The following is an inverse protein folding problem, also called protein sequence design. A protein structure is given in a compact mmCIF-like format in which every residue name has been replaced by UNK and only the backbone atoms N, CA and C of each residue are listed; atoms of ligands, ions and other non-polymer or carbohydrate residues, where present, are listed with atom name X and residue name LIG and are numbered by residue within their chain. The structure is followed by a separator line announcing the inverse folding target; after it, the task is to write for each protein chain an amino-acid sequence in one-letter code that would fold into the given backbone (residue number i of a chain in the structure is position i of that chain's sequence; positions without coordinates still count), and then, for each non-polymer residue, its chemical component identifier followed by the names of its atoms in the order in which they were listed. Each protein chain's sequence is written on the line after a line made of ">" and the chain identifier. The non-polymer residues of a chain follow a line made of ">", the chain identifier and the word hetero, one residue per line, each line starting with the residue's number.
data_IF_193984274527
#
_entry.id   IF_193984274527
#
_cell.length_a   1.000
_cell.length_b   1.000
_cell.length_c   1.000
_cell.angle_alpha   90.00
_cell.angle_beta   90.00
_cell.angle_gamma   90.00
#
_symmetry.space_group_name_H-M   'P 1'
#
loop_
_entity.id
_entity.type
_entity.pdbx_description
1 polymer ?
#
# COMPACT_ATOMS: atom_id res chain seq x y z
N UNK A 1 23.52 -39.32 -31.74
CA UNK A 1 23.02 -38.55 -30.84
C UNK A 1 23.15 -37.15 -30.47
N UNK A 2 22.14 -36.39 -31.78
CA UNK A 2 22.49 -34.70 -31.67
C UNK A 2 21.23 -34.22 -30.92
N UNK A 3 21.68 -33.35 -29.50
CA UNK A 3 21.31 -32.81 -28.96
C UNK A 3 20.55 -31.58 -29.45
N UNK A 4 19.32 -31.07 -30.29
CA UNK A 4 18.90 -29.74 -30.79
C UNK A 4 18.75 -28.74 -29.39
N UNK A 5 19.81 -27.89 -29.18
CA UNK A 5 19.48 -27.12 -28.11
C UNK A 5 18.27 -25.92 -28.85
N UNK A 6 16.70 -26.22 -28.86
CA UNK A 6 15.99 -25.51 -29.05
C UNK A 6 16.21 -23.79 -28.20
N UNK A 7 16.41 -22.53 -28.70
CA UNK A 7 16.76 -21.66 -28.26
C UNK A 7 15.33 -20.73 -28.47
N UNK A 8 14.61 -20.39 -27.40
CA UNK A 8 13.19 -19.48 -27.43
C UNK A 8 13.66 -18.02 -26.96
N UNK A 9 13.57 -16.96 -27.78
CA UNK A 9 13.48 -15.66 -27.23
C UNK A 9 12.18 -15.01 -27.37
N UNK A 10 11.79 -14.32 -26.68
CA UNK A 10 10.88 -13.56 -26.06
C UNK A 10 10.53 -11.92 -25.85
N UNK A 11 10.61 -11.36 -27.28
CA UNK A 11 10.51 -9.58 -26.67
C UNK A 11 8.97 -8.80 -26.68
N UNK A 12 9.29 -8.26 -25.36
CA UNK A 12 7.79 -7.74 -25.39
C UNK A 12 8.15 -5.87 -25.17
N UNK A 13 7.59 -4.99 -25.76
CA UNK A 13 7.49 -3.78 -25.15
C UNK A 13 6.31 -3.26 -24.85
N UNK A 14 6.33 -2.88 -24.09
CA UNK A 14 5.16 -2.62 -22.89
C UNK A 14 5.12 -1.20 -22.47
N UNK A 15 4.14 -0.37 -22.59
CA UNK A 15 3.77 0.73 -22.26
C UNK A 15 2.62 0.93 -20.74
N UNK A 16 2.49 1.08 -19.75
CA UNK A 16 1.70 1.48 -19.19
C UNK A 16 1.29 2.43 -18.37
N UNK A 17 0.23 3.18 -18.51
CA UNK A 17 -0.19 4.88 -17.70
C UNK A 17 -1.10 4.20 -16.78
N UNK A 18 -0.63 5.10 -15.26
CA UNK A 18 -1.30 5.04 -14.48
C UNK A 18 -1.96 6.72 -13.74
N UNK A 19 -3.37 6.72 -13.89
CA UNK A 19 -3.91 7.83 -13.18
C UNK A 19 -4.51 7.81 -11.77
N UNK A 20 -4.28 8.19 -10.77
CA UNK A 20 -4.66 7.81 -9.60
C UNK A 20 -5.30 9.51 -9.02
N UNK A 21 -6.54 9.40 -8.28
CA UNK A 21 -7.04 10.49 -7.67
C UNK A 21 -7.42 9.61 -6.36
N UNK A 22 -7.77 10.81 -5.23
CA UNK A 22 -8.23 10.53 -4.35
C UNK A 22 -8.76 12.17 -3.33
N UNK A 23 -9.28 11.28 -2.49
CA UNK A 23 -10.03 12.66 -1.38
C UNK A 23 -10.06 11.83 0.07
N UNK A 24 -9.73 12.83 1.40
CA UNK A 24 -9.77 11.92 2.40
C UNK A 24 -10.30 13.08 3.06
N UNK A 25 -11.19 12.69 4.35
CA UNK A 25 -11.92 13.70 5.44
C UNK A 25 -11.70 13.01 6.70
N UNK A 26 -10.91 13.85 7.23
CA UNK A 26 -10.35 13.68 8.88
C UNK A 26 -11.36 14.16 10.06
N UNK A 27 -11.59 13.71 10.93
CA UNK A 27 -11.94 14.59 12.08
C UNK A 27 -11.05 14.53 13.23
N UNK A 28 -11.35 15.08 14.42
CA UNK A 28 -10.49 15.26 15.11
C UNK A 28 -11.36 15.22 16.66
N UNK A 29 -11.21 14.13 17.59
CA UNK A 29 -11.98 13.91 18.82
C UNK A 29 -11.28 13.85 20.34
N UNK A 30 -11.14 14.46 20.84
CA UNK A 30 -10.66 14.02 22.12
C UNK A 30 -11.44 13.53 23.55
N UNK A 31 -10.75 12.39 24.14
CA UNK A 31 -11.81 11.82 24.56
C UNK A 31 -10.40 11.26 25.99
N UNK A 32 -10.58 11.72 26.84
CA UNK A 32 -9.63 11.63 28.24
C UNK A 32 -7.90 11.83 27.72
N UNK A 33 -7.35 10.86 28.10
CA UNK A 33 -6.13 11.19 27.40
C UNK A 33 -6.31 10.66 25.90
N UNK A 34 -6.85 10.31 25.16
CA UNK A 34 -6.63 10.05 23.62
C UNK A 34 -7.37 10.87 22.94
N UNK A 35 -6.33 11.01 21.69
CA UNK A 35 -6.99 12.20 20.32
C UNK A 35 -7.64 10.72 19.45
N UNK A 36 -8.63 11.15 19.07
CA UNK A 36 -9.40 10.21 18.12
C UNK A 36 -9.79 10.85 16.72
N UNK A 37 -8.72 10.34 15.37
CA UNK A 37 -8.75 10.95 14.67
C UNK A 37 -9.62 9.94 13.40
N UNK A 38 -10.90 9.91 13.27
CA UNK A 38 -11.70 8.95 12.00
C UNK A 38 -10.95 9.60 10.99
N UNK A 39 -10.54 9.00 9.65
CA UNK A 39 -10.61 8.97 8.55
C UNK A 39 -11.06 8.54 7.42
N UNK A 40 -11.63 9.26 6.68
CA UNK A 40 -12.80 8.53 5.62
C UNK A 40 -12.16 8.87 4.54
N UNK A 41 -11.67 8.12 3.53
CA UNK A 41 -10.62 8.37 2.32
C UNK A 41 -11.37 7.33 0.47
N UNK A 42 -11.61 7.93 0.19
CA UNK A 42 -12.44 7.43 -1.51
C UNK A 42 -11.01 7.82 -2.55
N UNK A 43 -10.69 6.63 -3.56
CA UNK A 43 -9.33 6.88 -3.83
C UNK A 43 -9.94 5.94 -5.16
N UNK A 44 -9.94 6.81 -6.50
CA UNK A 44 -9.77 6.25 -7.49
C UNK A 44 -8.66 6.11 -8.76
N UNK A 45 -8.28 4.57 -8.89
CA UNK A 45 -7.31 4.52 -10.00
C UNK A 45 -7.46 3.97 -11.27
N UNK A 46 -6.89 4.47 -12.70
CA UNK A 46 -6.74 3.38 -13.85
C UNK A 46 -5.63 3.18 -13.92
N UNK A 47 -5.41 1.73 -14.27
CA UNK A 47 -4.12 1.83 -14.83
C UNK A 47 -5.06 1.01 -16.72
N UNK A 48 -4.15 1.93 -17.59
CA UNK A 48 -4.39 1.63 -18.60
C UNK A 48 -2.88 1.08 -19.80
N UNK A 49 -2.71 -0.14 -20.15
CA UNK A 49 -1.80 -0.75 -20.96
C UNK A 49 -2.26 -1.08 -22.34
N UNK A 50 -1.56 -0.58 -23.21
CA UNK A 50 -1.26 -1.03 -24.65
C UNK A 50 -0.95 -2.55 -24.87
N UNK A 51 -1.73 -2.39 -25.91
CA UNK A 51 -1.65 -4.07 -26.50
C UNK A 51 -0.26 -4.16 -26.53
N UNK A 52 0.17 -4.95 -26.05
CA UNK A 52 1.73 -5.53 -25.93
C UNK A 52 1.60 -7.12 -27.12
N UNK A 53 2.92 -6.95 -28.27
CA UNK A 53 3.14 -7.73 -29.35
C UNK A 53 4.35 -8.79 -28.52
N UNK A 54 3.96 -9.81 -28.22
CA UNK A 54 5.30 -10.61 -27.99
C UNK A 54 5.36 -11.37 -29.56
N UNK A 55 6.92 -11.27 -29.97
CA UNK A 55 7.39 -11.84 -31.04
C UNK A 55 7.97 -13.28 -29.78
N UNK A 56 7.56 -13.87 -30.49
CA UNK A 56 8.26 -15.70 -30.49
C UNK A 56 8.44 -16.21 -31.01
N UNK A 57 10.56 -16.37 -31.38
CA UNK A 57 10.81 -17.05 -32.38
C UNK A 57 11.29 -18.73 -32.22
N UNK A 58 10.56 -19.43 -32.51
CA UNK A 58 10.88 -20.50 -31.92
C UNK A 58 11.58 -21.81 -33.44
N UNK A 59 12.72 -22.50 -33.00
CA UNK A 59 12.87 -23.07 -34.29
C UNK A 59 12.68 -22.76 -36.01
N UNK A 60 13.20 -21.58 -35.96
CA UNK A 60 13.04 -21.37 -37.40
C UNK A 60 11.11 -20.95 -38.02
N UNK A 61 10.42 -20.84 -37.07
CA UNK A 61 9.11 -20.07 -37.02
C UNK A 61 8.98 -18.53 -36.43
N UNK A 62 8.25 -17.50 -36.99
CA UNK A 62 8.02 -16.67 -35.67
C UNK A 62 6.74 -17.08 -35.88
N UNK A 63 6.22 -16.78 -34.65
CA UNK A 63 4.60 -16.61 -34.36
C UNK A 63 4.60 -15.10 -33.20
N UNK A 64 3.43 -14.45 -33.80
CA UNK A 64 3.00 -12.70 -33.06
C UNK A 64 2.12 -13.11 -32.68
N UNK A 65 1.68 -13.39 -31.10
CA UNK A 65 0.85 -13.24 -29.99
C UNK A 65 0.55 -11.73 -29.78
N UNK A 66 -0.51 -11.37 -29.55
CA UNK A 66 -1.13 -9.83 -29.17
C UNK A 66 -1.90 -10.41 -27.83
N UNK A 67 -1.19 -10.05 -26.65
CA UNK A 67 -2.10 -9.81 -25.87
C UNK A 67 -2.49 -8.44 -25.20
N UNK A 68 -3.40 -8.15 -25.30
CA UNK A 68 -4.15 -7.07 -24.36
C UNK A 68 -4.29 -6.97 -22.78
N UNK A 69 -3.38 -6.62 -22.06
CA UNK A 69 -3.54 -7.10 -20.73
C UNK A 69 -4.57 -6.07 -19.96
N UNK A 70 -5.67 -5.16 -20.97
CA UNK A 70 -6.73 -4.88 -20.35
C UNK A 70 -6.52 -3.33 -20.12
N UNK A 71 -7.82 -2.89 -19.22
CA UNK A 71 -7.99 -1.53 -18.65
C UNK A 71 -8.35 -2.12 -17.47
N UNK A 72 -7.54 -1.72 -16.39
CA UNK A 72 -8.00 -2.12 -14.83
C UNK A 72 -8.47 -0.55 -14.09
N UNK A 73 -9.19 -0.25 -13.65
CA UNK A 73 -10.17 0.83 -13.19
C UNK A 73 -10.52 0.14 -11.56
N UNK A 74 -9.98 0.51 -10.66
CA UNK A 74 -10.16 -0.18 -8.94
C UNK A 74 -10.64 1.60 -8.36
N UNK A 75 -12.16 1.59 -7.29
CA UNK A 75 -12.36 2.81 -6.55
C UNK A 75 -12.46 1.79 -5.13
N UNK A 76 -11.58 2.60 -4.38
CA UNK A 76 -11.51 2.46 -2.86
C UNK A 76 -12.10 3.07 -1.46
N UNK A 77 -13.13 2.75 -0.92
CA UNK A 77 -13.70 3.22 0.16
C UNK A 77 -12.98 2.52 1.57
N UNK A 78 -12.20 3.64 1.89
CA UNK A 78 -11.33 3.28 3.83
C UNK A 78 -11.87 4.07 4.30
N UNK A 79 -12.62 3.07 5.66
CA UNK A 79 -12.44 3.92 6.95
C UNK A 79 -11.04 3.44 8.04
N UNK A 80 -10.68 4.56 8.31
CA UNK A 80 -9.49 4.15 9.11
C UNK A 80 -9.38 5.49 10.41
N UNK A 81 -10.06 4.99 11.87
CA UNK A 81 -9.72 5.67 12.85
C UNK A 81 -8.60 5.75 13.32
N UNK A 82 -7.69 6.48 13.69
CA UNK A 82 -6.25 6.55 14.55
C UNK A 82 -6.44 6.79 16.13
N UNK A 83 -5.96 5.60 16.54
CA UNK A 83 -6.51 6.36 18.21
C UNK A 83 -5.03 6.54 18.38
N UNK A 84 -4.72 7.72 19.36
CA UNK A 84 -3.59 7.86 19.55
C UNK A 84 -3.46 8.47 20.46
N UNK A 85 -2.55 7.91 21.84
CA UNK A 85 -2.37 8.49 22.93
C UNK A 85 -0.62 8.71 23.69
N UNK A 86 -0.69 9.48 24.07
CA UNK A 86 1.07 10.44 24.62
C UNK A 86 0.96 9.81 26.33
N UNK A 87 2.64 8.99 26.43
CA UNK A 87 2.76 8.91 27.54
C UNK A 87 4.06 9.91 27.82
N UNK A 88 4.26 9.92 28.87
CA UNK A 88 5.31 11.07 29.29
C UNK A 88 6.54 10.00 30.23
N UNK A 89 7.24 9.28 30.03
CA UNK A 89 7.58 8.10 30.23
C UNK A 89 9.17 8.56 30.57
N UNK A 90 9.25 8.69 31.68
CA UNK A 90 10.43 9.45 32.27
C UNK A 90 11.57 8.21 32.70
N UNK A 91 12.33 7.93 31.53
CA UNK A 91 14.18 6.98 31.81
C UNK A 91 15.22 7.84 31.17
N UNK A 92 15.47 8.78 31.44
CA UNK A 92 16.83 9.17 31.55
C UNK A 92 17.51 9.34 29.95
N UNK A 93 17.05 9.22 29.05
CA UNK A 93 17.71 8.91 27.53
C UNK A 93 16.85 9.34 26.74
N UNK A 94 15.28 8.83 26.84
CA UNK A 94 13.75 8.91 25.66
C UNK A 94 12.76 9.43 26.60
N UNK A 95 12.99 10.83 27.00
CA UNK A 95 11.98 11.72 27.98
C UNK A 95 11.50 12.27 26.59
N UNK A 96 10.32 12.58 26.84
CA UNK A 96 9.51 13.37 26.62
C UNK A 96 8.48 12.98 25.11
N UNK A 97 7.05 12.33 25.39
CA UNK A 97 6.62 12.28 24.25
C UNK A 97 6.60 11.02 23.31
N UNK A 98 6.53 10.10 23.66
CA UNK A 98 5.83 9.04 22.91
C UNK A 98 4.46 8.85 23.39
N UNK A 99 4.34 8.53 21.72
CA UNK A 99 2.81 8.70 20.76
C UNK A 99 2.95 7.22 21.01
N UNK A 100 1.47 6.52 21.40
CA UNK A 100 1.37 5.20 20.76
C UNK A 100 -0.13 5.76 19.95
N UNK A 101 -0.15 4.28 19.04
CA UNK A 101 -1.37 5.06 17.58
C UNK A 101 -1.70 3.67 17.38
N UNK A 102 -2.87 2.88 17.37
CA UNK A 102 -4.05 2.22 16.97
C UNK A 102 -4.66 2.53 16.02
N UNK A 103 -4.08 2.31 14.95
CA UNK A 103 -5.22 2.56 13.28
C UNK A 103 -5.39 1.03 12.90
N UNK A 104 -6.92 0.61 13.35
CA UNK A 104 -7.97 -0.19 12.22
C UNK A 104 -8.05 0.58 11.16
N UNK A 105 -8.25 -0.63 9.84
CA UNK A 105 -8.54 -0.57 8.84
C UNK A 105 -9.50 -0.88 8.38
N UNK A 106 -10.41 -0.55 7.30
CA UNK A 106 -11.98 -0.78 6.75
C UNK A 106 -11.74 -0.82 5.37
N UNK A 107 -10.92 -1.09 4.48
CA UNK A 107 -11.32 -0.88 3.25
C UNK A 107 -12.14 -1.88 2.41
N UNK A 108 -13.41 -1.24 1.57
CA UNK A 108 -14.19 -1.88 0.65
C UNK A 108 -13.33 -1.37 -1.20
N UNK A 109 -13.26 -2.32 -1.72
CA UNK A 109 -12.66 -1.95 -2.93
C UNK A 109 -13.79 -2.77 -4.62
N UNK A 110 -13.17 -1.57 -5.56
CA UNK A 110 -14.48 -2.53 -6.10
C UNK A 110 -13.78 -2.21 -7.61
N UNK A 111 -13.01 -2.95 -8.53
CA UNK A 111 -12.09 -3.76 -9.14
C UNK A 111 -12.47 -4.32 -10.44
N UNK A 112 -12.74 -3.12 -11.59
CA UNK A 112 -13.15 -3.34 -13.07
C UNK A 112 -12.16 -3.95 -13.96
N UNK A 113 -11.79 -4.99 -14.10
CA UNK A 113 -10.96 -5.84 -15.25
C UNK A 113 -11.55 -6.36 -16.27
N UNK A 114 -12.60 -6.27 -16.64
CA UNK A 114 -13.41 -6.75 -17.97
C UNK A 114 -14.52 -7.57 -17.05
N UNK A 115 -14.44 -7.93 -15.85
CA UNK A 115 -15.41 -8.64 -14.62
C UNK A 115 -15.20 -7.69 -13.83
N UNK A 116 -16.51 -6.62 -13.13
CA UNK A 116 -16.54 -6.30 -12.07
C UNK A 116 -16.26 -7.58 -10.60
N UNK A 117 -15.42 -7.01 -9.74
CA UNK A 117 -14.98 -8.06 -8.87
C UNK A 117 -15.02 -6.44 -7.19
N UNK A 118 -15.77 -7.22 -6.05
CA UNK A 118 -15.90 -6.23 -4.90
C UNK A 118 -15.54 -6.99 -4.03
N UNK A 119 -14.41 -6.89 -3.50
CA UNK A 119 -13.78 -7.64 -2.48
C UNK A 119 -13.39 -6.43 -0.80
N UNK A 120 -13.51 -6.71 0.32
CA UNK A 120 -13.76 -5.61 1.25
C UNK A 120 -12.90 -6.49 2.43
N UNK A 121 -11.88 -5.73 2.83
CA UNK A 121 -11.17 -6.12 4.30
C UNK A 121 -11.07 -5.58 5.39
N UNK A 122 -9.79 -5.37 6.08
CA UNK A 122 -9.86 -5.32 7.75
C UNK A 122 -8.39 -5.16 7.40
N UNK A 123 -7.76 -3.92 8.28
CA UNK A 123 -6.49 -4.43 8.88
C UNK A 123 -6.53 -3.17 10.20
N UNK A 124 -5.16 -3.55 10.19
CA UNK A 124 -4.58 -2.55 11.58
C UNK A 124 -3.30 -2.25 11.46
N UNK A 125 -2.70 -0.76 12.32
CA UNK A 125 -0.90 -0.64 12.46
C UNK A 125 -1.77 -0.34 13.52
N UNK A 126 0.05 -1.07 14.14
CA UNK A 126 0.24 -0.01 15.73
C UNK A 126 1.54 0.53 15.25
N UNK A 127 1.60 1.84 15.76
CA UNK A 127 2.80 2.96 16.13
C UNK A 127 3.49 3.15 16.78
N UNK A 128 4.58 3.02 17.23
CA UNK A 128 5.27 4.05 18.60
C UNK A 128 5.97 4.95 17.61
N UNK A 129 6.06 6.58 18.27
CA UNK A 129 6.61 7.74 18.05
C UNK A 129 7.73 7.94 19.75
N UNK A 130 8.60 7.92 19.56
CA UNK A 130 9.18 8.53 20.42
C UNK A 130 10.40 9.79 20.22
N UNK A 131 10.28 11.06 20.64
CA UNK A 131 10.60 12.50 19.76
C UNK A 131 11.91 12.49 21.39
N UNK A 132 12.94 13.20 21.20
CA UNK A 132 13.82 13.50 22.04
C UNK A 132 13.42 15.13 22.66
N UNK A 133 13.65 15.52 23.81
CA UNK A 133 13.65 16.84 24.51
C UNK A 133 13.16 18.21 23.50
N UNK A 134 14.32 17.92 22.63
CA UNK A 134 14.92 19.31 21.85
C UNK A 134 14.07 19.09 20.29
N UNK A 135 13.23 17.47 20.17
CA UNK A 135 12.51 17.13 18.72
C UNK A 135 13.52 17.14 17.87
N UNK A 136 14.93 17.29 17.80
CA UNK A 136 15.78 16.78 17.14
C UNK A 136 15.80 15.34 16.42
N UNK A 137 15.56 14.27 17.16
CA UNK A 137 15.61 12.96 17.08
C UNK A 137 14.35 12.36 17.19
N UNK A 138 13.70 11.58 16.03
CA UNK A 138 13.15 10.93 16.27
C UNK A 138 13.18 9.51 15.72
N UNK A 139 12.41 8.63 16.32
CA UNK A 139 12.41 7.14 16.14
C UNK A 139 10.83 6.70 15.83
N UNK A 140 10.70 5.92 14.94
CA UNK A 140 9.11 5.60 14.66
C UNK A 140 9.35 3.86 14.61
N UNK A 141 8.40 3.12 15.05
CA UNK A 141 8.32 2.18 14.83
C UNK A 141 7.00 1.92 14.43
N UNK A 142 6.20 0.89 13.19
CA UNK A 142 5.17 0.60 12.84
C UNK A 142 5.07 -0.55 12.39
N UNK A 143 4.01 -1.86 13.10
CA UNK A 143 3.74 -2.34 12.32
C UNK A 143 2.22 -3.16 12.06
N UNK A 144 2.06 -3.51 10.93
CA UNK A 144 0.76 -3.21 10.14
C UNK A 144 0.29 -5.22 9.96
N UNK A 145 -0.87 -5.04 10.30
CA UNK A 145 -1.44 -5.92 9.12
C UNK A 145 -2.72 -5.82 8.29
N UNK A 146 -2.91 -6.53 6.99
CA UNK A 146 -4.16 -6.50 6.36
C UNK A 146 -4.03 -7.35 5.55
N UNK A 147 -5.53 -7.82 5.88
CA UNK A 147 -6.66 -8.64 5.09
C UNK A 147 -7.34 -8.20 4.30
N UNK A 148 -7.56 -8.49 2.75
CA UNK A 148 -8.37 -7.98 1.54
C UNK A 148 -8.69 -9.16 0.90
N UNK A 149 -10.04 -9.98 1.06
CA UNK A 149 -10.19 -10.93 0.44
C UNK A 149 -9.78 -12.75 0.86
N UNK A 150 -8.89 -12.92 0.89
CA UNK A 150 -7.96 -14.17 0.45
C UNK A 150 -6.38 -14.19 1.33
N UNK A 151 -6.14 -12.27 0.90
CA UNK A 151 -5.05 -12.47 0.88
C UNK A 151 -4.35 -11.42 2.14
N UNK A 152 -3.37 -11.81 3.19
CA UNK A 152 -3.40 -11.17 4.09
C UNK A 152 -1.54 -10.66 3.97
N UNK A 153 -1.27 -9.54 4.36
CA UNK A 153 -0.28 -8.98 4.06
C UNK A 153 0.41 -7.99 5.54
N UNK A 154 1.77 -8.47 6.02
CA UNK A 154 2.09 -7.99 7.05
C UNK A 154 3.39 -6.74 6.43
N UNK A 155 3.23 -5.91 7.31
CA UNK A 155 4.20 -4.51 7.22
C UNK A 155 4.96 -4.26 8.80
N UNK A 156 6.30 -3.93 8.38
CA UNK A 156 6.94 -3.34 9.75
C UNK A 156 8.11 -2.33 8.86
N UNK A 157 8.02 -1.12 9.75
CA UNK A 157 8.33 0.16 9.31
C UNK A 157 9.14 0.66 10.60
N UNK A 158 10.45 0.55 10.18
CA UNK A 158 11.35 1.59 11.66
C UNK A 158 11.98 2.57 10.79
N UNK A 159 11.85 4.05 11.60
CA UNK A 159 12.49 5.15 10.65
C UNK A 159 13.31 6.06 11.61
N UNK A 160 14.38 6.43 11.73
CA UNK A 160 14.87 7.43 12.54
C UNK A 160 15.34 8.70 11.91
N UNK A 161 14.44 9.44 12.40
CA UNK A 161 15.07 10.84 11.72
C UNK A 161 16.12 11.59 12.83
N UNK A 162 17.07 12.54 11.90
CA UNK A 162 17.56 13.28 12.75
C UNK A 162 17.55 14.94 12.09
N UNK A 163 17.30 15.53 12.63
CA UNK A 163 17.40 17.62 12.88
C UNK A 163 18.64 18.06 13.31
N UNK A 164 19.61 18.72 12.25
CA UNK A 164 20.58 19.09 12.50
C UNK A 164 20.28 21.00 12.64
#
# INVERSE_FOLDING_TARGET
>A
MEVTTATMTAEADYVSRMLAAGAAVTGSFDIARWEILPTLALDHSTVSSQDASFEVTFGGGNSNELSSPGNVKQLSLTFSPDFRTSFDYYNGYWAQGTTFSLKPKFTCQRINQGTITKECGQGTALSLITQDEDAMKTLSFTLGVDKIASDTTYSANALYKFEF
#
